data_IF_738409598135
#
_entry.id   IF_738409598135
#
_cell.length_a   1.000
_cell.length_b   1.000
_cell.length_c   1.000
_cell.angle_alpha   90.00
_cell.angle_beta   90.00
_cell.angle_gamma   90.00
#
_symmetry.space_group_name_H-M   'P 1'
#
loop_
_entity.id
_entity.type
_entity.pdbx_description
1 polymer ?
#
# COMPACT_ATOMS: atom_id res chain seq x y z
N UNK A 1 8.73 -12.24 -8.59
CA UNK A 1 9.20 -10.63 -8.16
C UNK A 1 8.30 -10.26 -9.44
N UNK A 2 7.15 -9.35 -9.37
CA UNK A 2 7.11 -8.81 -10.76
C UNK A 2 7.42 -7.36 -11.18
N UNK A 3 7.40 -7.25 -11.95
CA UNK A 3 8.55 -6.49 -12.67
C UNK A 3 7.47 -5.26 -13.40
N UNK A 4 7.28 -3.74 -12.88
CA UNK A 4 6.91 -2.65 -13.31
C UNK A 4 7.55 -1.70 -14.03
N UNK A 5 7.21 -1.65 -15.48
CA UNK A 5 8.11 -0.30 -16.21
C UNK A 5 9.86 -0.73 -16.54
N UNK A 6 10.56 -0.32 -16.93
CA UNK A 6 11.85 -0.37 -17.28
C UNK A 6 13.08 0.12 -16.82
N UNK A 7 13.98 -0.36 -16.31
CA UNK A 7 15.06 0.38 -15.51
C UNK A 7 15.97 0.82 -16.98
N UNK A 8 16.00 2.26 -16.95
CA UNK A 8 17.11 3.32 -18.04
C UNK A 8 18.34 3.36 -17.80
N UNK A 9 19.40 2.83 -17.69
CA UNK A 9 20.77 2.77 -17.26
C UNK A 9 21.12 4.34 -17.08
N UNK A 10 20.45 4.79 -18.05
CA UNK A 10 20.98 6.49 -17.97
C UNK A 10 20.66 7.29 -17.15
N UNK A 11 19.16 7.00 -16.15
CA UNK A 11 18.76 7.58 -15.63
C UNK A 11 18.71 7.42 -13.89
N UNK A 12 19.22 8.20 -13.19
CA UNK A 12 19.02 8.00 -11.62
C UNK A 12 17.73 7.70 -11.13
N UNK A 13 17.77 6.58 -10.15
CA UNK A 13 16.30 6.38 -9.42
C UNK A 13 16.47 6.41 -7.80
N UNK A 14 15.38 7.04 -7.57
CA UNK A 14 15.19 7.65 -5.86
C UNK A 14 14.79 5.87 -5.53
N UNK A 15 16.06 5.56 -4.68
CA UNK A 15 14.96 4.26 -4.34
C UNK A 15 13.83 4.09 -2.96
N UNK A 16 12.85 3.76 -3.20
CA UNK A 16 12.07 3.54 -1.71
C UNK A 16 11.49 1.88 -1.64
N UNK A 17 11.74 1.65 -0.60
CA UNK A 17 11.26 0.31 -0.02
C UNK A 17 9.90 0.76 0.73
N UNK A 18 9.03 -0.26 0.62
CA UNK A 18 7.54 0.28 0.99
C UNK A 18 6.72 -1.45 1.36
N UNK A 19 5.96 -0.94 1.89
CA UNK A 19 5.20 -1.95 2.25
C UNK A 19 3.29 -2.00 2.45
N UNK A 20 2.20 -2.75 1.89
CA UNK A 20 1.52 -2.54 1.94
C UNK A 20 0.00 -3.61 2.29
N UNK A 21 -0.66 -3.49 3.01
CA UNK A 21 -1.73 -4.52 3.09
C UNK A 21 -3.05 -4.34 2.37
N UNK A 22 -3.48 -5.03 2.19
CA UNK A 22 -4.92 -5.19 1.81
C UNK A 22 -5.81 -6.05 2.40
N UNK A 23 -7.17 -5.57 2.95
CA UNK A 23 -8.08 -6.38 3.83
C UNK A 23 -9.80 -5.58 2.93
N UNK A 24 -10.12 -6.98 2.70
CA UNK A 24 -11.58 -7.16 2.00
C UNK A 24 -12.39 -7.54 3.11
N UNK A 25 -13.27 -6.84 3.22
CA UNK A 25 -14.70 -7.13 4.31
C UNK A 25 -15.95 -7.26 3.31
N UNK A 26 -17.34 -7.88 3.47
CA UNK A 26 -18.28 -7.51 3.13
C UNK A 26 -18.35 -6.27 1.83
N UNK A 27 -17.46 -7.12 0.71
CA UNK A 27 -17.27 -6.64 -0.63
C UNK A 27 -16.58 -4.92 -0.52
N UNK A 28 -16.03 -4.87 0.52
CA UNK A 28 -15.18 -3.56 0.74
C UNK A 28 -13.78 -3.53 1.10
N UNK A 29 -13.39 -2.80 0.24
CA UNK A 29 -11.56 -2.55 0.64
C UNK A 29 -11.35 -1.61 1.55
N UNK A 30 -10.52 -1.85 2.77
CA UNK A 30 -10.22 -0.77 3.66
C UNK A 30 -8.83 -0.27 3.24
N UNK A 31 -9.22 1.34 3.22
CA UNK A 31 -7.82 2.06 2.19
C UNK A 31 -7.66 2.89 3.21
N UNK A 32 -6.72 4.09 2.87
CA UNK A 32 -6.80 5.27 3.55
C UNK A 32 -7.08 6.54 1.99
N UNK A 33 -6.90 7.55 3.45
CA UNK A 33 -7.64 8.96 2.57
C UNK A 33 -6.79 10.01 3.13
N UNK A 34 -5.43 10.46 2.50
CA UNK A 34 -4.82 11.59 3.27
C UNK A 34 -5.03 12.73 2.08
N UNK A 35 -5.39 13.75 2.26
CA UNK A 35 -6.02 14.85 1.61
C UNK A 35 -7.56 14.37 0.14
N UNK A 36 -6.79 14.69 -0.90
CA UNK A 36 -7.82 13.45 -1.96
C UNK A 36 -6.88 12.45 -2.33
N UNK A 37 -5.86 11.97 -1.89
CA UNK A 37 -5.28 10.83 -2.29
C UNK A 37 -5.66 9.36 -1.31
N UNK A 38 -6.03 8.66 -2.42
CA UNK A 38 -6.55 7.18 -2.08
C UNK A 38 -5.37 5.93 -1.84
N UNK A 39 -5.20 5.31 -1.24
CA UNK A 39 -3.97 4.65 -0.55
C UNK A 39 -3.90 3.41 -0.12
N UNK A 40 -4.02 1.98 -0.63
CA UNK A 40 -3.39 0.90 0.19
C UNK A 40 -2.69 1.61 1.24
N UNK A 41 -3.18 0.66 2.27
CA UNK A 41 -2.71 0.98 3.79
C UNK A 41 -1.23 0.37 4.09
N UNK A 42 -0.72 1.31 4.62
CA UNK A 42 0.91 0.59 4.47
C UNK A 42 1.84 2.50 4.07
N UNK A 43 2.67 1.89 3.91
CA UNK A 43 4.26 3.25 3.70
C UNK A 43 5.93 2.67 3.41
N UNK A 44 6.06 3.53 3.79
CA UNK A 44 7.70 3.53 3.85
C UNK A 44 8.32 2.42 4.97
N UNK A 45 9.33 1.60 4.54
CA UNK A 45 9.97 1.06 5.50
C UNK A 45 11.06 2.12 6.12
N UNK A 46 11.23 2.00 7.59
CA UNK A 46 11.97 3.22 8.11
C UNK A 46 13.12 2.55 8.56
N UNK A 47 14.25 2.71 9.17
CA UNK A 47 15.50 2.56 8.83
C UNK A 47 15.36 1.65 10.66
N UNK A 48 16.16 0.32 10.83
CA UNK A 48 15.67 -0.46 11.63
C UNK A 48 14.71 -1.20 11.91
N UNK A 49 13.31 -0.71 10.54
CA UNK A 49 12.14 -1.59 11.24
C UNK A 49 12.09 -2.52 9.88
N UNK A 50 10.87 -3.88 10.07
CA UNK A 50 10.72 -4.82 9.45
C UNK A 50 10.16 -4.83 8.53
N UNK A 51 9.08 -5.61 7.69
CA UNK A 51 8.24 -5.32 6.98
C UNK A 51 7.02 -5.36 8.05
N UNK A 52 6.85 -5.93 8.18
CA UNK A 52 5.86 -6.50 9.87
C UNK A 52 5.49 -4.90 10.75
N UNK A 53 6.99 -4.64 11.29
CA UNK A 53 6.46 -3.84 11.95
C UNK A 53 6.57 -2.27 11.49
N UNK A 54 6.44 -2.06 10.44
CA UNK A 54 6.32 -0.83 9.43
C UNK A 54 4.87 -0.82 9.17
N UNK A 55 4.76 -1.80 8.74
CA UNK A 55 3.23 -2.07 8.44
C UNK A 55 2.01 -2.05 9.46
N UNK A 56 2.47 -2.78 11.07
CA UNK A 56 1.21 -2.81 11.84
C UNK A 56 1.56 -1.29 12.29
N UNK A 57 2.89 -0.80 12.43
CA UNK A 57 2.62 0.95 12.87
C UNK A 57 2.13 1.65 11.73
N UNK A 58 1.95 2.00 10.52
CA UNK A 58 1.31 2.57 9.57
C UNK A 58 -0.31 2.56 9.38
N UNK A 59 -0.67 1.17 9.45
CA UNK A 59 -1.76 1.09 9.81
C UNK A 59 -2.68 1.54 11.08
N UNK A 60 -1.96 1.77 12.39
CA UNK A 60 -2.33 2.40 13.07
C UNK A 60 -2.32 3.81 12.87
N UNK A 61 -1.35 4.33 12.53
CA UNK A 61 -1.13 5.95 12.24
C UNK A 61 -2.24 6.50 10.99
N UNK A 62 -2.26 5.55 9.75
CA UNK A 62 -2.91 6.13 8.90
C UNK A 62 -4.87 5.59 9.27
N UNK A 63 -4.89 4.56 9.19
CA UNK A 63 -6.08 3.88 9.47
C UNK A 63 -6.88 3.70 10.69
N UNK A 64 -5.89 3.51 11.74
CA UNK A 64 -6.46 3.30 13.14
C UNK A 64 -7.01 1.73 13.32
N UNK A 65 -6.06 1.07 12.65
CA UNK A 65 -6.46 -0.60 12.56
C UNK A 65 -5.60 -1.52 13.38
N UNK A 66 -5.40 -2.50 13.99
CA UNK A 66 -4.68 -3.57 14.72
C UNK A 66 -4.48 -4.32 13.81
N UNK A 67 -3.16 -4.73 13.18
CA UNK A 67 -3.62 -5.51 12.56
C UNK A 67 -2.64 -6.96 12.89
N UNK A 68 -3.82 -8.15 13.05
CA UNK A 68 -2.96 -9.73 13.95
C UNK A 68 -2.70 -10.52 13.02
N UNK A 69 -2.87 -10.58 11.87
CA UNK A 69 -2.03 -11.41 10.87
C UNK A 69 -1.89 -11.27 9.70
N UNK A 70 -0.76 -11.60 8.95
CA UNK A 70 -0.12 -11.08 7.44
C UNK A 70 0.65 -11.94 6.74
N UNK A 71 -0.28 -12.18 5.45
CA UNK A 71 0.45 -13.26 4.64
C UNK A 71 0.96 -12.20 3.52
N UNK A 72 2.15 -12.87 2.85
CA UNK A 72 2.42 -12.17 1.71
C UNK A 72 1.69 -12.31 0.19
N UNK A 73 0.99 -11.66 -0.42
CA UNK A 73 0.68 -11.98 -1.48
C UNK A 73 1.53 -11.76 -2.90
N UNK A 74 2.73 -10.88 -2.85
CA UNK A 74 3.61 -10.81 -4.29
C UNK A 74 4.78 -9.35 -3.66
N UNK A 75 5.89 -10.01 -4.18
CA UNK A 75 6.54 -8.21 -4.30
C UNK A 75 6.74 -7.84 -5.61
N UNK A 76 6.38 -6.48 -5.75
CA UNK A 76 6.86 -5.99 -6.67
C UNK A 76 7.85 -4.58 -7.05
N UNK A 77 8.61 -4.61 -7.98
CA UNK A 77 9.67 -3.50 -8.52
C UNK A 77 9.07 -2.80 -9.39
N UNK A 78 8.96 -1.67 -9.06
CA UNK A 78 7.93 -0.73 -10.19
C UNK A 78 9.31 0.44 -10.54
N UNK A 79 9.61 0.59 -11.71
CA UNK A 79 10.13 2.20 -12.05
C UNK A 79 8.90 2.90 -12.41
N UNK A 80 8.66 4.04 -12.14
CA UNK A 80 8.03 5.19 -12.21
C UNK A 80 8.41 6.71 -12.24
N UNK A 81 7.04 7.61 -12.68
CA UNK A 81 7.70 8.81 -12.62
C UNK A 81 7.15 9.79 -11.72
N UNK A 82 7.32 10.70 -10.54
CA UNK A 82 6.36 11.39 -10.47
C UNK A 82 5.11 12.17 -10.53
N UNK A 83 4.58 13.78 -10.17
CA UNK A 83 3.91 13.89 -10.84
C UNK A 83 4.63 15.27 -10.91
N UNK A 84 5.97 15.92 -10.10
CA UNK A 84 7.25 15.93 -10.79
C UNK A 84 8.53 15.99 -11.09
N UNK A 85 7.99 14.63 -11.57
CA UNK A 85 8.94 14.07 -12.96
C UNK A 85 10.13 13.65 -12.44
N UNK A 86 10.05 13.29 -11.10
CA UNK A 86 11.39 12.31 -10.59
C UNK A 86 11.22 11.43 -11.03
N UNK A 87 12.89 10.20 -10.72
CA UNK A 87 12.59 9.11 -11.72
C UNK A 87 12.54 8.51 -10.47
N UNK A 88 11.58 7.62 -10.29
CA UNK A 88 11.47 6.49 -8.63
C UNK A 88 11.73 4.98 -8.89
N UNK A 89 12.26 4.36 -8.05
CA UNK A 89 12.58 2.59 -8.12
C UNK A 89 11.46 2.51 -6.61
N UNK A 90 10.43 1.96 -7.23
CA UNK A 90 9.35 1.14 -5.47
C UNK A 90 10.01 0.13 -5.61
N UNK A 91 10.51 -0.68 -4.33
CA UNK A 91 10.17 -2.09 -3.93
C UNK A 91 9.15 -1.98 -2.97
N UNK A 92 7.80 -2.94 -3.63
CA UNK A 92 6.70 -2.92 -2.57
C UNK A 92 6.60 -4.47 -2.07
N UNK A 93 6.10 -4.70 -0.76
CA UNK A 93 5.31 -5.82 -0.34
C UNK A 93 4.61 -5.90 -0.14
N UNK A 94 3.59 -6.82 -0.77
CA UNK A 94 2.41 -6.45 -0.28
C UNK A 94 1.75 -7.73 0.19
N UNK A 95 0.40 -7.38 1.50
CA UNK A 95 0.63 -8.66 1.99
C UNK A 95 -1.41 -8.87 2.25
N UNK A 96 -2.19 -9.80 2.17
CA UNK A 96 -3.15 -9.52 2.86
C UNK A 96 -3.16 -9.52 4.56
N UNK A 97 -3.88 -8.98 4.85
CA UNK A 97 -4.05 -8.77 6.20
C UNK A 97 -4.92 -8.94 7.20
N UNK A 98 -4.97 -9.26 8.24
CA UNK A 98 -6.12 -9.45 9.00
C UNK A 98 -6.31 -8.81 10.13
N UNK A 99 -7.66 -8.11 10.70
CA UNK A 99 -7.37 -7.00 11.63
C UNK A 99 -8.34 -7.67 13.05
N UNK A 100 -7.74 -6.82 14.23
CA UNK A 100 -8.85 -7.19 15.22
C UNK A 100 -9.89 -6.23 15.15
N UNK A 101 -11.09 -6.76 15.85
CA UNK A 101 -12.31 -5.69 15.89
C UNK A 101 -12.03 -4.71 16.30
N UNK A 102 -10.63 -4.11 16.90
CA UNK A 102 -10.45 -2.83 17.84
C UNK A 102 -10.18 -2.10 16.66
N UNK A 103 -11.23 -0.80 16.13
CA UNK A 103 -11.05 0.29 15.62
C UNK A 103 -10.82 1.52 16.23
N UNK A 104 -9.38 2.42 16.11
CA UNK A 104 -10.03 3.36 16.72
C UNK A 104 -9.35 4.75 15.82
N UNK A 105 -9.56 5.66 16.15
CA UNK A 105 -9.49 7.06 15.12
C UNK A 105 -7.52 7.30 14.82
N UNK A 106 -7.24 7.63 13.22
CA UNK A 106 -5.68 7.09 12.93
C UNK A 106 -5.41 8.33 13.73
N UNK A 107 -4.05 8.30 14.02
CA UNK A 107 -3.21 8.77 15.01
C UNK A 107 -2.80 9.80 14.59
N UNK A 108 -2.45 10.26 13.22
CA UNK A 108 -2.39 10.86 11.83
C UNK A 108 -3.54 11.96 11.30
N UNK A 109 -3.63 13.28 11.81
CA UNK A 109 -4.79 14.01 12.17
C UNK A 109 -5.02 13.86 10.50
N UNK A 110 -4.20 14.10 9.92
CA UNK A 110 -4.99 13.91 8.12
C UNK A 110 -5.31 13.04 7.31
N UNK A 111 -5.09 11.65 8.23
CA UNK A 111 -5.04 10.62 7.35
C UNK A 111 -6.67 10.01 7.63
N UNK A 112 -7.51 9.48 7.12
CA UNK A 112 -8.68 8.37 8.10
C UNK A 112 -8.93 7.06 6.89
N UNK A 113 -9.57 6.61 7.52
CA UNK A 113 -9.74 5.33 7.06
C UNK A 113 -11.16 5.31 5.89
N UNK A 114 -11.05 4.93 4.66
CA UNK A 114 -12.00 5.00 3.98
C UNK A 114 -12.36 3.42 3.49
N UNK A 115 -13.71 3.11 3.34
CA UNK A 115 -13.93 1.87 2.73
C UNK A 115 -14.58 1.93 1.37
N UNK A 116 -14.28 1.25 0.25
CA UNK A 116 -15.12 1.02 -0.83
C UNK A 116 -15.10 -0.23 -1.59
N UNK A 117 -15.98 -0.24 -2.59
CA UNK A 117 -15.85 -1.41 -3.64
C UNK A 117 -14.66 -1.43 -4.24
N UNK A 118 -14.39 -2.49 -4.96
CA UNK A 118 -13.49 -3.12 -5.40
C UNK A 118 -13.17 -2.11 -6.91
N UNK A 119 -14.71 -1.96 -7.03
CA UNK A 119 -14.38 -1.28 -8.91
C UNK A 119 -14.18 0.25 -8.25
N UNK A 120 -14.38 0.86 -7.08
CA UNK A 120 -14.25 2.18 -7.05
C UNK A 120 -12.76 2.25 -6.54
N UNK A 121 -11.87 1.28 -5.85
CA UNK A 121 -10.55 1.28 -5.77
C UNK A 121 -10.03 1.21 -6.95
N UNK A 122 -10.24 0.16 -7.89
CA UNK A 122 -9.57 0.31 -8.90
C UNK A 122 -9.74 1.98 -9.41
N UNK A 123 -10.40 2.56 -9.84
CA UNK A 123 -10.81 3.90 -10.09
C UNK A 123 -9.50 4.96 -9.13
N UNK A 124 -9.89 4.46 -8.29
CA UNK A 124 -8.94 5.93 -6.82
C UNK A 124 -7.70 5.55 -7.06
N UNK A 125 -7.49 4.23 -6.87
CA UNK A 125 -5.59 4.20 -6.62
C UNK A 125 -4.61 4.68 -7.87
N UNK A 126 -3.95 5.47 -7.81
CA UNK A 126 -3.32 6.02 -8.64
C UNK A 126 -2.07 5.44 -8.64
N UNK A 127 -1.00 5.21 -7.87
CA UNK A 127 0.05 4.44 -7.90
C UNK A 127 -0.12 2.71 -9.07
N UNK A 128 0.72 2.74 -9.94
CA UNK A 128 1.14 1.34 -10.47
C UNK A 128 1.03 0.59 -9.95
N UNK A 129 1.86 0.54 -8.82
CA UNK A 129 2.15 -0.43 -7.79
C UNK A 129 1.06 -1.13 -7.24
N UNK A 130 0.11 -0.31 -6.58
CA UNK A 130 -1.13 -0.21 -5.94
C UNK A 130 -2.24 -0.99 -7.10
N UNK A 131 -2.01 -0.42 -7.87
CA UNK A 131 -3.03 -0.96 -8.82
C UNK A 131 -2.49 -2.37 -9.20
N UNK A 132 -1.54 -2.56 -9.78
CA UNK A 132 -1.23 -3.82 -9.74
C UNK A 132 -1.38 -5.59 -8.52
N UNK A 133 -0.98 -4.52 -7.56
CA UNK A 133 -0.75 -5.15 -5.88
C UNK A 133 -2.85 -5.38 -5.80
N UNK A 134 -3.59 -4.74 -6.35
CA UNK A 134 -5.08 -5.30 -6.14
C UNK A 134 -5.10 -6.25 -7.14
N UNK A 135 -5.18 -6.09 -8.31
CA UNK A 135 -4.70 -7.11 -9.46
C UNK A 135 -4.73 -8.84 -8.95
N UNK A 136 -3.20 -8.47 -7.65
CA UNK A 136 -2.64 -9.58 -7.65
C UNK A 136 -3.22 -10.32 -6.30
N UNK A 137 -4.02 -9.44 -5.48
CA UNK A 137 -4.65 -9.78 -4.12
C UNK A 137 -6.11 -10.46 -4.68
N UNK A 138 -6.97 -10.12 -5.79
CA UNK A 138 -8.47 -10.85 -6.20
C UNK A 138 -7.89 -11.72 -7.39
N UNK A 139 -6.72 -12.50 -7.81
CA UNK A 139 -6.15 -13.51 -8.59
C UNK A 139 -6.87 -14.46 -7.71
N UNK A 140 -6.65 -14.66 -6.16
CA UNK A 140 -7.15 -15.97 -5.54
C UNK A 140 -8.73 -15.62 -5.02
N UNK A 141 -9.11 -14.57 -5.48
CA UNK A 141 -10.99 -14.48 -4.71
C UNK A 141 -11.91 -14.98 -6.22
#
# INVERSE_FOLDING_TARGET
MILIGEKDVNKQYYFRETVFGIYLKNEELYLTKKGEDISLIGGGIELNETEETTLKREALEEAGLEIIAMNNICDIDCYWKTRDNRDMESLTHIYQIEISDKIIDPLEVESKLVKMSINEAKNQLKLPYHKQALIEFLKDK
#
